data_IF_863380392255
#
_entry.id   IF_863380392255
#
_cell.length_a   1.000
_cell.length_b   1.000
_cell.length_c   1.000
_cell.angle_alpha   90.00
_cell.angle_beta   90.00
_cell.angle_gamma   90.00
#
_symmetry.space_group_name_H-M   'P 1'
#
loop_
_entity.id
_entity.type
_entity.pdbx_description
1 polymer ?
#
# COMPACT_ATOMS: atom_id res chain seq x y z
N UNK A 1 -5.08 -17.91 1.87
CA UNK A 1 -4.05 -16.94 1.79
C UNK A 1 -3.40 -16.93 3.49
N UNK A 2 -2.12 -16.76 3.74
CA UNK A 2 -1.39 -16.57 4.94
C UNK A 2 -2.03 -14.95 5.13
N UNK A 3 -2.25 -15.50 6.62
CA UNK A 3 -2.80 -13.95 7.16
C UNK A 3 -1.40 -13.28 8.29
N UNK A 4 -1.52 -12.21 8.23
CA UNK A 4 -0.07 -11.51 9.20
C UNK A 4 -1.54 -10.39 10.18
N UNK A 5 -0.88 -10.24 11.65
CA UNK A 5 -0.85 -9.29 12.19
C UNK A 5 -0.40 -7.78 11.60
N UNK A 6 -1.07 -6.82 11.68
CA UNK A 6 -1.16 -5.19 11.29
C UNK A 6 -0.65 -4.79 12.55
N UNK A 7 0.61 -4.43 12.48
CA UNK A 7 1.30 -3.80 13.49
C UNK A 7 1.13 -4.61 14.99
N UNK A 8 0.74 -3.93 15.92
CA UNK A 8 0.85 -4.05 17.33
C UNK A 8 -0.60 -5.01 17.98
N UNK A 9 -1.65 -4.52 16.44
CA UNK A 9 -3.07 -4.78 16.83
C UNK A 9 -3.39 -6.52 16.34
N UNK A 10 -4.35 -6.86 16.89
CA UNK A 10 -5.14 -8.14 16.65
C UNK A 10 -5.63 -8.09 14.90
N UNK A 11 -5.34 -7.31 14.10
CA UNK A 11 -6.41 -7.21 13.11
C UNK A 11 -5.56 -7.92 12.21
N UNK A 12 -5.92 -9.15 11.32
CA UNK A 12 -5.23 -10.21 10.67
C UNK A 12 -5.39 -9.81 9.04
N UNK A 13 -4.41 -9.33 8.50
CA UNK A 13 -4.02 -8.88 7.21
C UNK A 13 -3.60 -10.07 6.17
N UNK A 14 -4.36 -10.31 4.96
CA UNK A 14 -3.72 -11.17 4.07
C UNK A 14 -2.18 -10.79 4.19
N UNK A 15 -1.67 -11.77 3.49
CA UNK A 15 -0.06 -11.53 3.72
C UNK A 15 0.29 -10.75 1.96
N UNK A 16 -0.51 -10.38 1.04
CA UNK A 16 -0.64 -9.50 -0.08
C UNK A 16 -1.87 -8.97 0.18
N UNK A 17 -1.92 -7.54 -0.05
CA UNK A 17 -2.89 -6.95 -0.10
C UNK A 17 -3.39 -6.39 -1.64
N UNK A 18 -4.94 -6.22 -1.57
CA UNK A 18 -5.36 -5.97 -2.68
C UNK A 18 -5.40 -4.34 -3.35
N UNK A 19 -4.69 -3.25 -3.76
CA UNK A 19 -4.62 -2.14 -4.40
C UNK A 19 -5.05 -1.72 -5.14
N UNK A 20 -6.49 -0.83 -4.89
CA UNK A 20 -7.68 -0.40 -5.54
C UNK A 20 -7.51 0.88 -6.72
N UNK A 21 -6.18 1.58 -6.67
CA UNK A 21 -6.15 2.45 -7.22
C UNK A 21 -6.40 2.56 -8.66
N UNK A 22 -6.52 1.26 -9.39
CA UNK A 22 -6.56 1.06 -11.27
C UNK A 22 -7.54 0.28 -10.93
N UNK A 23 -8.65 0.20 -10.12
CA UNK A 23 -10.29 -0.58 -10.69
C UNK A 23 -11.19 -0.22 -11.17
N UNK A 24 -10.97 1.23 -11.29
CA UNK A 24 -11.50 1.92 -12.58
C UNK A 24 -11.15 2.56 -13.93
N UNK A 25 -9.71 2.44 -13.85
CA UNK A 25 -8.83 2.62 -15.52
C UNK A 25 -9.31 3.76 -15.57
N UNK A 26 -9.70 4.22 -17.17
CA UNK A 26 -10.54 5.60 -17.65
C UNK A 26 -11.82 6.10 -17.11
N UNK A 27 -12.22 4.94 -16.80
CA UNK A 27 -13.76 5.31 -15.69
C UNK A 27 -15.01 4.83 -16.82
N UNK A 28 -14.65 4.33 -18.22
CA UNK A 28 -15.67 3.85 -18.98
C UNK A 28 -16.35 2.42 -18.19
N UNK A 29 -17.25 2.19 -19.33
CA UNK A 29 -18.13 1.03 -18.84
C UNK A 29 -17.00 -0.89 -18.83
N UNK A 30 -16.25 -0.42 -19.62
CA UNK A 30 -15.03 -1.47 -20.08
C UNK A 30 -14.14 -1.67 -18.93
N UNK A 31 -13.79 -0.20 -18.56
CA UNK A 31 -12.67 -0.41 -17.51
C UNK A 31 -13.73 -1.10 -16.04
N UNK A 32 -14.62 -0.41 -15.88
CA UNK A 32 -15.25 -0.89 -14.96
C UNK A 32 -15.58 -2.45 -15.07
N UNK A 33 -15.93 -3.08 -15.98
CA UNK A 33 -16.41 -3.99 -16.13
C UNK A 33 -15.18 -4.90 -15.61
N UNK A 34 -13.76 -4.66 -16.04
CA UNK A 34 -12.29 -5.21 -16.03
C UNK A 34 -11.99 -5.11 -14.31
N UNK A 35 -12.42 -3.66 -14.03
CA UNK A 35 -12.41 -3.33 -12.55
C UNK A 35 -12.80 -4.55 -11.64
N UNK A 36 -14.52 -4.42 -11.57
CA UNK A 36 -15.19 -5.46 -10.95
C UNK A 36 -14.85 -7.24 -11.08
N UNK A 37 -14.25 -7.32 -12.25
CA UNK A 37 -13.75 -8.86 -12.34
C UNK A 37 -12.60 -9.25 -11.67
N UNK A 38 -11.50 -7.85 -11.68
CA UNK A 38 -10.62 -8.05 -10.61
C UNK A 38 -10.74 -7.79 -9.05
N UNK A 39 -11.52 -6.99 -8.39
CA UNK A 39 -12.14 -7.49 -7.62
C UNK A 39 -12.42 -8.41 -7.16
N UNK A 40 -13.35 -9.18 -7.81
CA UNK A 40 -13.96 -10.72 -7.53
C UNK A 40 -13.14 -11.72 -7.24
N UNK A 41 -12.06 -11.37 -8.16
CA UNK A 41 -11.18 -12.33 -8.47
C UNK A 41 -10.11 -12.35 -7.07
N UNK A 42 -9.95 -10.92 -6.55
CA UNK A 42 -8.73 -11.00 -5.53
C UNK A 42 -9.92 -11.48 -4.14
N UNK A 43 -11.03 -11.41 -4.04
CA UNK A 43 -12.08 -11.97 -2.97
C UNK A 43 -11.61 -13.12 -2.88
N UNK A 44 -12.17 -14.12 -4.55
CA UNK A 44 -12.40 -15.32 -4.41
C UNK A 44 -10.57 -16.41 -4.04
N UNK A 45 -9.43 -15.66 -4.42
CA UNK A 45 -8.18 -15.95 -4.02
C UNK A 45 -7.81 -15.34 -2.46
N UNK A 46 -8.69 -15.71 -1.77
CA UNK A 46 -8.59 -15.17 0.04
C UNK A 46 -7.53 -13.68 0.43
N UNK A 47 -7.63 -12.45 -0.41
CA UNK A 47 -7.06 -11.57 -0.25
C UNK A 47 -8.48 -10.63 0.62
N UNK A 48 -7.82 -10.58 1.85
CA UNK A 48 -9.00 -9.52 2.58
C UNK A 48 -9.11 -8.29 3.07
N UNK A 49 -7.38 -7.60 2.48
CA UNK A 49 -7.16 -5.95 2.86
C UNK A 49 -7.08 -5.87 1.31
N UNK A 50 -8.29 -4.59 1.73
CA UNK A 50 -8.51 -3.97 0.24
C UNK A 50 -7.68 -2.32 0.34
N UNK A 51 -6.69 -2.06 -0.28
CA UNK A 51 -6.11 -0.51 -0.11
C UNK A 51 -6.77 0.81 -0.94
N UNK A 52 -7.29 1.39 -0.28
CA UNK A 52 -8.16 2.69 -1.24
C UNK A 52 -7.32 3.94 -0.54
N UNK A 53 -8.25 4.52 -1.10
CA UNK A 53 -7.70 6.37 -0.87
C UNK A 53 -8.83 7.26 -1.35
N UNK A 54 -9.02 8.27 -1.03
CA UNK A 54 -10.54 9.19 -1.41
C UNK A 54 -10.72 9.87 -2.58
N UNK A 55 -8.76 9.95 -2.99
CA UNK A 55 -8.31 10.36 -4.31
C UNK A 55 -8.59 9.57 -5.57
N UNK A 56 -8.51 8.33 -5.51
CA UNK A 56 -8.14 7.22 -5.91
C UNK A 56 -9.67 7.38 -7.42
N UNK A 57 -9.51 7.44 -8.48
CA UNK A 57 -10.06 7.65 -9.78
C UNK A 57 -11.60 8.55 -9.11
N UNK A 58 -10.25 9.72 -8.50
CA UNK A 58 -12.18 10.78 -7.75
C UNK A 58 -13.29 10.54 -6.72
N UNK A 59 -12.75 9.65 -6.07
CA UNK A 59 -13.58 8.29 -5.40
C UNK A 59 -14.28 7.39 -5.76
N UNK A 60 -14.24 7.04 -7.60
CA UNK A 60 -14.93 6.26 -7.99
C UNK A 60 -14.07 4.77 -7.92
N UNK A 61 -13.27 4.08 -7.31
CA UNK A 61 -12.79 3.23 -6.94
C UNK A 61 -13.61 2.73 -5.40
N UNK A 62 -13.80 3.82 -5.18
CA UNK A 62 -14.41 3.21 -3.26
C UNK A 62 -16.04 3.17 -3.53
N UNK A 63 -16.38 3.83 -4.65
CA UNK A 63 -18.25 3.36 -5.17
C UNK A 63 -17.45 1.76 -6.23
N UNK A 64 -17.12 1.58 -7.16
CA UNK A 64 -17.27 0.62 -7.19
C UNK A 64 -16.71 -0.75 -6.34
N UNK A 65 -15.90 -0.67 -5.64
CA UNK A 65 -16.03 -1.79 -4.72
C UNK A 65 -17.18 -1.82 -3.71
N UNK A 66 -17.59 -0.18 -3.20
CA UNK A 66 -19.24 -1.41 -2.50
C UNK A 66 -20.04 -1.33 -3.31
N UNK A 67 -20.20 -1.40 -4.61
CA UNK A 67 -21.31 -2.15 -5.44
C UNK A 67 -20.80 -3.47 -5.61
N UNK A 68 -19.23 -3.91 -5.71
CA UNK A 68 -19.14 -5.23 -5.93
C UNK A 68 -19.37 -5.90 -4.56
N UNK A 69 -19.14 -5.42 -3.27
CA UNK A 69 -19.13 -6.00 -1.86
C UNK A 69 -20.88 -6.08 -1.62
N UNK A 70 -21.66 -5.15 -1.93
CA UNK A 70 -23.27 -4.96 -2.26
C UNK A 70 -23.58 -6.49 -3.08
N UNK A 71 -23.30 -6.77 -4.08
CA UNK A 71 -23.66 -7.47 -5.02
C UNK A 71 -23.92 -8.85 -4.18
N UNK A 72 -22.32 -9.09 -4.13
CA UNK A 72 -22.11 -10.27 -3.24
C UNK A 72 -22.61 -10.81 -1.74
N UNK A 73 -23.69 -9.06 -1.46
CA UNK A 73 -23.78 -9.79 0.37
C UNK A 73 -22.77 -10.20 0.80
N UNK A 74 -21.42 -9.38 0.80
CA UNK A 74 -20.29 -9.81 1.32
C UNK A 74 -20.25 -9.35 2.95
N UNK A 75 -19.86 -10.27 4.05
CA UNK A 75 -19.56 -10.18 5.02
C UNK A 75 -18.34 -9.29 5.40
N UNK A 76 -18.90 -8.08 5.53
CA UNK A 76 -18.19 -6.97 5.98
C UNK A 76 -16.88 -7.04 7.18
N UNK A 77 -17.43 -7.68 8.23
CA UNK A 77 -16.38 -8.44 9.03
C UNK A 77 -15.08 -9.21 8.44
N UNK A 78 -15.25 -9.53 7.10
CA UNK A 78 -14.30 -10.39 6.09
C UNK A 78 -13.14 -9.80 6.20
N UNK A 79 -13.49 -8.18 6.06
CA UNK A 79 -12.65 -7.40 4.92
C UNK A 79 -12.15 -6.46 5.88
N UNK A 80 -10.31 -5.89 5.49
CA UNK A 80 -10.14 -4.96 5.81
C UNK A 80 -10.22 -3.86 4.67
N UNK A 81 -10.89 -2.95 5.02
CA UNK A 81 -10.78 -1.49 3.99
C UNK A 81 -9.47 -0.49 4.85
N UNK A 82 -8.91 -0.57 3.65
CA UNK A 82 -7.70 1.00 4.26
C UNK A 82 -8.11 1.93 3.09
N UNK A 83 -8.34 2.94 3.74
CA UNK A 83 -8.10 4.11 2.70
C UNK A 83 -7.58 5.63 3.22
N UNK A 84 -7.28 6.45 2.68
CA UNK A 84 -6.43 7.46 2.64
C UNK A 84 -7.19 9.35 2.34
N UNK A 85 -6.21 9.81 3.08
CA UNK A 85 -6.27 10.79 2.86
C UNK A 85 -5.45 12.18 3.09
N UNK A 86 -6.10 13.55 2.72
CA UNK A 86 -4.53 14.68 3.04
C UNK A 86 -3.93 14.84 2.21
N UNK A 87 -4.34 13.90 0.55
CA UNK A 87 -3.87 15.22 -0.70
C UNK A 87 -5.04 16.12 -1.21
N UNK A 88 -4.63 16.87 -1.69
CA UNK A 88 -5.91 17.48 -2.53
C UNK A 88 -5.26 17.99 -3.82
N UNK A 89 -6.15 17.97 -4.48
CA UNK A 89 -5.69 18.02 -6.15
C UNK A 89 -5.68 19.59 -6.55
N UNK A 90 -5.14 19.93 -7.21
CA UNK A 90 -5.57 21.35 -8.25
C UNK A 90 -6.55 21.47 -8.31
N UNK A 91 -7.33 22.74 -8.05
CA UNK A 91 -8.28 23.20 -8.21
C UNK A 91 -9.48 22.82 -7.59
N UNK A 92 -9.02 22.13 -6.17
CA UNK A 92 -9.86 21.85 -5.36
C UNK A 92 -9.64 22.24 -3.70
N UNK A 93 -11.04 23.13 -3.48
CA UNK A 93 -12.22 23.33 -3.95
C UNK A 93 -12.40 24.25 -4.72
N UNK A 94 -11.72 25.36 -4.45
CA UNK A 94 -11.58 26.25 -5.85
C UNK A 94 -10.56 26.25 -7.25
N UNK A 95 -11.34 26.98 -8.49
CA UNK A 95 -9.98 27.01 -9.45
C UNK A 95 -9.17 27.74 -9.06
N UNK A 96 -8.10 27.60 -9.79
CA UNK A 96 -6.69 27.98 -9.13
C UNK A 96 -5.77 27.69 -7.42
N UNK A 97 -6.72 26.86 -7.06
CA UNK A 97 -6.06 26.45 -5.86
C UNK A 97 -5.13 25.42 -6.08
N UNK A 98 -3.54 25.41 -5.65
CA UNK A 98 -2.59 24.80 -5.66
C UNK A 98 -2.93 23.13 -5.26
N UNK A 99 -2.04 22.29 -5.84
CA UNK A 99 -2.08 20.98 -5.75
C UNK A 99 -1.23 21.41 -4.41
N UNK A 100 -1.79 20.16 -2.99
CA UNK A 100 -1.39 20.49 -1.37
C UNK A 100 -1.43 19.24 -0.51
N UNK A 101 -1.34 19.23 0.36
CA UNK A 101 -1.31 18.45 1.20
C UNK A 101 -2.27 19.12 2.47
N UNK A 102 -3.16 18.61 3.15
CA UNK A 102 -4.12 19.28 4.48
C UNK A 102 -4.58 18.45 5.16
N UNK A 103 -3.57 18.28 6.04
CA UNK A 103 -3.89 17.54 7.50
C UNK A 103 -4.21 17.92 8.82
N UNK A 104 -5.35 19.24 8.29
CA UNK A 104 -5.96 19.63 9.51
C UNK A 104 -7.30 19.01 9.95
N UNK A 105 -7.44 19.07 11.57
CA UNK A 105 -8.69 17.81 11.81
C UNK A 105 -9.57 18.20 11.19
N UNK A 106 -10.56 19.43 10.99
CA UNK A 106 -11.26 19.48 9.82
C UNK A 106 -11.24 18.91 8.52
N UNK A 107 -10.28 18.45 7.93
CA UNK A 107 -10.44 17.74 6.61
C UNK A 107 -10.12 16.41 6.73
N UNK A 108 -9.54 15.84 7.80
CA UNK A 108 -9.12 14.32 7.67
C UNK A 108 -11.01 13.83 8.21
N UNK A 109 -11.61 14.66 8.63
CA UNK A 109 -12.74 13.96 9.40
C UNK A 109 -13.61 14.25 8.30
N UNK A 110 -13.90 14.85 7.27
CA UNK A 110 -14.35 15.39 6.27
C UNK A 110 -14.18 14.17 5.11
N UNK A 111 -13.00 14.28 4.36
CA UNK A 111 -12.18 13.25 3.87
C UNK A 111 -12.87 11.69 4.64
N UNK A 112 -12.89 11.06 5.86
CA UNK A 112 -13.34 10.08 6.22
C UNK A 112 -15.03 10.15 6.01
N UNK A 113 -15.43 10.90 6.47
CA UNK A 113 -17.25 11.08 6.33
C UNK A 113 -17.54 10.72 4.47
N UNK A 114 -16.75 11.51 3.74
CA UNK A 114 -16.71 11.13 2.17
C UNK A 114 -16.36 9.88 1.61
N UNK A 115 -15.30 9.07 2.38
CA UNK A 115 -14.85 7.66 2.17
C UNK A 115 -16.26 6.74 2.27
N UNK A 116 -16.73 6.51 3.62
CA UNK A 116 -17.84 6.17 4.14
C UNK A 116 -18.78 5.91 3.42
N UNK A 117 -18.80 7.28 2.92
CA UNK A 117 -20.73 7.26 1.82
C UNK A 117 -20.50 6.72 0.59
N UNK A 118 -19.04 6.62 0.12
CA UNK A 118 -18.92 6.08 -1.10
C UNK A 118 -18.47 4.63 -1.04
N UNK A 119 -17.63 4.17 0.16
CA UNK A 119 -17.45 2.78 0.17
C UNK A 119 -18.84 1.71 1.15
N UNK A 120 -20.19 2.76 0.91
CA UNK A 120 -21.27 2.09 1.89
C UNK A 120 -21.41 1.54 3.29
N UNK A 121 -20.03 1.82 3.74
CA UNK A 121 -20.22 1.05 5.30
C UNK A 121 -19.68 2.09 6.63
N UNK A 122 -20.46 1.78 7.80
CA UNK A 122 -20.47 2.63 8.86
C UNK A 122 -19.10 2.69 9.42
N UNK A 123 -17.93 2.16 9.48
CA UNK A 123 -16.40 2.28 9.38
C UNK A 123 -15.38 1.88 8.88
N UNK A 124 -14.07 2.36 8.93
CA UNK A 124 -12.97 1.99 7.46
C UNK A 124 -11.80 0.98 9.02
N UNK A 125 -11.33 0.11 9.03
CA UNK A 125 -10.52 -0.80 9.60
C UNK A 125 -9.19 0.05 9.71
N UNK A 126 -8.70 0.80 8.77
CA UNK A 126 -7.44 1.30 8.68
C UNK A 126 -7.02 2.82 7.70
N UNK A 127 -6.92 3.94 8.82
CA UNK A 127 -7.25 5.13 7.95
C UNK A 127 -5.41 5.58 7.60
N UNK A 128 -4.88 5.86 7.10
CA UNK A 128 -3.53 6.16 6.89
C UNK A 128 -3.81 8.13 6.13
N UNK A 129 -2.89 8.49 6.52
CA UNK A 129 -2.32 9.65 6.16
C UNK A 129 -1.75 9.78 4.85
N UNK A 130 -1.82 10.51 3.98
CA UNK A 130 -1.91 9.66 2.31
C UNK A 130 -0.24 10.02 2.14
N UNK A 131 0.06 10.95 2.32
CA UNK A 131 1.68 12.37 2.33
C UNK A 131 2.12 12.77 3.96
N UNK A 132 2.96 13.16 3.90
CA UNK A 132 3.43 13.93 5.10
C UNK A 132 3.01 15.77 4.90
N UNK A 133 2.39 16.05 5.20
CA UNK A 133 2.07 17.72 4.92
C UNK A 133 3.18 18.41 6.26
N UNK A 134 3.77 19.34 5.52
CA UNK A 134 4.70 20.06 5.92
C UNK A 134 4.21 21.14 6.82
N UNK A 135 2.86 21.31 6.92
CA UNK A 135 2.30 22.12 7.53
C UNK A 135 1.68 21.28 8.65
N UNK A 136 1.83 20.16 8.77
CA UNK A 136 1.08 19.49 9.79
C UNK A 136 1.44 19.91 11.43
N UNK A 137 -0.28 20.19 12.29
CA UNK A 137 -0.29 20.13 13.40
C UNK A 137 -0.46 18.81 14.04
N UNK A 138 0.81 18.17 15.00
CA UNK A 138 0.32 16.91 15.37
C UNK A 138 -1.24 16.54 16.04
N UNK A 139 -1.17 17.89 17.44
CA UNK A 139 -2.20 17.59 18.21
C UNK A 139 -3.82 17.80 17.40
N UNK A 140 -3.87 18.37 15.95
CA UNK A 140 -4.70 18.32 14.94
C UNK A 140 -5.43 17.14 14.75
N UNK A 141 -3.70 16.32 14.36
CA UNK A 141 -4.16 15.36 13.56
C UNK A 141 -4.80 14.25 14.95
N UNK A 142 -4.14 14.29 16.14
CA UNK A 142 -4.55 13.31 16.95
C UNK A 142 -5.44 13.68 17.34
N UNK A 143 -6.17 14.87 17.43
CA UNK A 143 -7.59 15.36 18.21
C UNK A 143 -8.59 14.57 16.99
N UNK A 144 -8.10 14.46 15.46
CA UNK A 144 -8.70 13.97 14.66
C UNK A 144 -9.06 11.94 14.63
N UNK A 145 -7.94 11.56 15.39
CA UNK A 145 -8.11 10.25 15.00
C UNK A 145 -8.65 10.03 16.29
N UNK A 146 -8.74 11.03 17.55
CA UNK A 146 -9.51 10.44 18.55
C UNK A 146 -11.30 10.24 18.68
N UNK A 147 -11.61 11.90 17.86
CA UNK A 147 -13.19 11.73 17.49
C UNK A 147 -13.48 10.38 16.16
N UNK A 148 -12.39 9.93 15.35
CA UNK A 148 -13.11 9.16 14.65
C UNK A 148 -13.20 8.04 15.04
N UNK A 149 -12.11 7.20 16.00
CA UNK A 149 -11.83 6.35 16.88
C UNK A 149 -13.08 6.22 17.98
N UNK A 150 -13.82 7.23 18.52
CA UNK A 150 -14.73 7.11 19.83
C UNK A 150 -16.01 7.21 18.58
N UNK A 151 -16.23 7.91 17.60
CA UNK A 151 -17.25 7.69 17.11
C UNK A 151 -17.58 6.44 15.89
N UNK A 152 -16.75 5.67 16.53
CA UNK A 152 -16.19 4.39 15.56
C UNK A 152 -16.32 4.20 13.91
N UNK A 153 -15.91 5.83 13.63
CA UNK A 153 -15.77 5.55 12.27
C UNK A 153 -14.45 5.33 11.71
N UNK A 154 -13.82 5.45 12.02
CA UNK A 154 -12.21 4.61 11.83
C UNK A 154 -11.69 3.97 13.41
N UNK A 155 -11.31 2.77 12.64
CA UNK A 155 -10.95 1.44 13.64
C UNK A 155 -9.25 1.61 14.08
N UNK A 156 -8.52 1.75 13.58
CA UNK A 156 -6.98 1.80 13.84
C UNK A 156 -6.31 3.21 12.66
N UNK A 157 -5.24 3.60 12.76
CA UNK A 157 -5.02 4.61 12.01
C UNK A 157 -2.99 4.40 12.21
N UNK A 158 -2.42 4.98 10.86
CA UNK A 158 -1.07 5.20 10.33
C UNK A 158 -1.22 5.66 9.17
N UNK A 159 0.16 6.15 8.20
CA UNK A 159 0.46 6.73 7.77
C UNK A 159 1.39 5.99 6.56
N UNK A 160 1.51 7.23 5.45
CA UNK A 160 1.92 6.70 4.29
C UNK A 160 3.03 7.61 4.07
N UNK A 161 4.27 6.99 3.63
CA UNK A 161 5.42 8.14 3.40
C UNK A 161 6.05 8.96 4.55
N UNK A 162 5.90 8.69 5.70
CA UNK A 162 6.34 9.23 6.29
C UNK A 162 7.60 8.87 6.80
N UNK A 163 8.62 9.61 7.12
CA UNK A 163 10.15 9.40 7.63
C UNK A 163 9.84 9.09 8.80
N UNK A 164 11.27 8.33 9.13
CA UNK A 164 11.10 7.87 10.73
C UNK A 164 11.28 8.73 11.78
N UNK A 165 11.37 10.15 11.54
CA UNK A 165 11.58 11.14 12.58
C UNK A 165 9.85 12.07 12.65
N UNK A 166 9.42 12.38 11.50
CA UNK A 166 7.87 12.29 11.32
C UNK A 166 7.16 11.31 11.95
N UNK A 167 7.50 9.95 11.84
CA UNK A 167 6.47 9.12 12.56
C UNK A 167 6.38 8.94 13.95
N UNK A 168 7.68 9.01 14.56
CA UNK A 168 8.18 9.38 16.13
C UNK A 168 7.42 10.78 16.51
N UNK A 169 7.39 11.86 15.68
CA UNK A 169 6.94 12.50 16.34
C UNK A 169 5.40 12.65 16.69
N UNK A 170 4.86 12.00 15.14
CA UNK A 170 3.69 12.08 15.33
C UNK A 170 2.91 11.29 16.25
N UNK A 171 3.35 9.78 16.15
CA UNK A 171 3.16 8.63 18.03
C UNK A 171 3.31 9.70 19.15
N UNK A 172 4.31 10.62 19.02
CA UNK A 172 4.08 11.08 20.63
C UNK A 172 3.16 11.81 20.93
N UNK A 173 2.17 12.47 20.04
CA UNK A 173 0.72 12.93 20.28
C UNK A 173 -0.43 11.92 20.19
N UNK A 174 -0.41 11.13 19.42
CA UNK A 174 -0.99 9.78 19.01
C UNK A 174 -1.28 8.58 20.49
N UNK A 175 -2.55 8.92 21.38
CA UNK A 175 -2.39 7.59 22.18
C UNK A 175 -2.52 6.19 21.37
N UNK A 176 -3.27 6.22 20.30
CA UNK A 176 -3.53 4.80 19.53
C UNK A 176 -1.96 5.16 18.68
N UNK A 177 -1.54 3.40 18.98
CA UNK A 177 -0.09 2.90 17.94
C UNK A 177 -0.76 3.31 16.56
N UNK A 178 0.40 3.72 15.64
CA UNK A 178 0.42 3.73 14.03
C UNK A 178 0.58 2.60 13.43
N UNK A 179 -0.57 1.91 13.30
CA UNK A 179 -0.16 0.32 12.75
C UNK A 179 0.23 0.23 11.57
N UNK A 180 0.74 1.23 10.54
CA UNK A 180 1.37 1.19 9.19
C UNK A 180 1.76 2.34 8.85
N UNK A 181 3.33 2.35 8.15
CA UNK A 181 4.23 3.31 7.32
C UNK A 181 3.78 2.50 6.28
N UNK A 182 3.12 3.08 4.89
CA UNK A 182 2.86 2.53 3.46
C UNK A 182 3.96 3.38 2.92
N UNK A 183 5.25 2.34 2.33
CA UNK A 183 5.91 3.35 2.03
C UNK A 183 6.20 2.65 0.51
N UNK A 184 7.35 3.28 -0.73
CA UNK A 184 7.90 3.10 -1.83
C UNK A 184 8.82 2.16 -1.57
N UNK A 185 8.76 0.78 -1.87
CA UNK A 185 9.89 -0.32 -2.19
C UNK A 185 9.45 -1.49 -2.50
N UNK A 186 10.73 -1.33 -3.44
CA UNK A 186 11.21 -2.19 -4.88
C UNK A 186 12.66 -2.08 -5.29
N UNK A 187 12.86 -3.15 -5.76
CA UNK A 187 14.57 -2.96 -6.23
C UNK A 187 15.04 -1.56 -7.07
N UNK A 188 13.87 -0.44 -7.72
CA UNK A 188 14.94 0.43 -7.82
C UNK A 188 14.58 1.93 -6.75
N UNK A 189 13.82 1.60 -5.48
CA UNK A 189 13.58 2.16 -4.88
C UNK A 189 13.81 1.18 -3.32
N UNK A 190 14.84 1.33 -3.11
CA UNK A 190 15.39 0.61 -1.89
C UNK A 190 15.89 1.88 -0.46
N UNK A 191 15.17 2.71 -0.67
CA UNK A 191 15.65 3.67 0.21
C UNK A 191 15.27 3.49 1.67
N UNK A 192 13.75 2.89 2.13
CA UNK A 192 13.61 2.33 3.21
C UNK A 192 14.48 1.32 3.66
N UNK A 193 15.62 0.90 3.14
CA UNK A 193 16.66 -0.24 3.82
C UNK A 193 17.30 0.42 4.32
N UNK A 194 18.00 2.02 4.23
CA UNK A 194 19.06 2.68 4.71
C UNK A 194 18.51 3.66 5.36
N UNK A 195 17.62 4.01 5.56
CA UNK A 195 17.10 5.78 6.33
C UNK A 195 16.08 5.40 7.50
N UNK A 196 16.40 4.09 7.94
CA UNK A 196 16.10 3.74 9.38
C UNK A 196 14.54 3.32 9.22
N UNK A 197 13.84 3.43 7.90
CA UNK A 197 12.47 3.64 8.17
C UNK A 197 12.11 1.83 8.43
N UNK A 198 12.56 0.91 7.84
CA UNK A 198 11.99 -0.63 8.28
C UNK A 198 13.09 -0.89 9.73
N UNK A 199 13.84 -0.50 9.79
CA UNK A 199 14.39 -0.27 11.32
C UNK A 199 13.18 0.24 12.74
N UNK A 200 13.03 1.07 12.35
CA UNK A 200 12.10 1.66 13.48
C UNK A 200 10.52 1.05 13.00
N UNK A 201 10.10 0.44 11.97
CA UNK A 201 8.80 -0.65 12.00
C UNK A 201 8.91 -1.59 12.52
N UNK A 202 10.36 -2.47 12.90
CA UNK A 202 10.37 -3.27 13.61
C UNK A 202 10.75 -2.71 14.93
N UNK A 203 11.53 -1.92 15.50
CA UNK A 203 11.43 -1.51 16.63
C UNK A 203 9.99 -1.30 17.58
N UNK A 204 8.92 -0.35 16.11
CA UNK A 204 7.61 -0.13 17.59
C UNK A 204 6.60 -0.70 17.02
N UNK A 205 7.26 -2.17 16.22
CA UNK A 205 5.72 -2.68 15.49
C UNK A 205 4.54 -2.30 14.59
N UNK A 206 5.14 -1.67 13.88
CA UNK A 206 4.39 -1.04 12.69
C UNK A 206 4.76 -1.50 11.62
N UNK A 207 3.61 -2.30 11.05
CA UNK A 207 3.86 -3.06 9.44
C UNK A 207 3.90 -2.30 8.22
N UNK A 208 5.13 -2.09 7.57
CA UNK A 208 5.65 -1.47 6.37
C UNK A 208 5.00 -1.91 5.47
N UNK A 209 4.18 -1.64 4.93
CA UNK A 209 3.52 -1.83 3.40
C UNK A 209 4.17 -0.80 2.26
N UNK A 210 4.49 -2.24 1.04
CA UNK A 210 5.22 -1.71 -0.17
C UNK A 210 3.81 -1.33 -0.92
N UNK A 211 3.84 -0.26 -1.60
CA UNK A 211 3.48 0.43 -2.93
C UNK A 211 4.33 0.38 -4.01
N UNK A 212 4.02 0.27 -5.24
CA UNK A 212 4.94 0.14 -6.48
C UNK A 212 6.17 -1.15 -6.19
N UNK A 213 5.07 -2.18 -5.14
CA UNK A 213 6.49 -3.46 -5.46
C UNK A 213 7.01 -3.99 -6.41
N UNK A 214 6.53 -3.49 -7.75
CA UNK A 214 7.36 -4.58 -8.93
C UNK A 214 7.98 -3.48 -9.06
N UNK A 215 8.15 -2.16 -8.98
CA UNK A 215 8.71 -0.85 -9.29
C UNK A 215 9.35 -1.03 -10.91
N UNK A 216 10.45 -0.95 -11.67
CA UNK A 216 10.74 -1.00 -12.86
C UNK A 216 10.62 -2.76 -13.63
N UNK A 217 10.56 -3.64 -13.03
CA UNK A 217 10.44 -4.99 -13.52
C UNK A 217 9.02 -5.20 -14.48
N UNK A 218 8.14 -4.46 -13.52
CA UNK A 218 6.98 -4.60 -14.65
C UNK A 218 6.10 -3.88 -15.53
N UNK A 219 6.94 -2.40 -15.12
CA UNK A 219 6.52 -1.41 -16.04
C UNK A 219 7.70 -0.09 -15.77
N UNK A 220 8.19 0.96 -16.13
CA UNK A 220 9.20 2.24 -16.06
C UNK A 220 8.79 2.65 -14.55
N UNK A 221 9.83 2.75 -13.97
CA UNK A 221 9.71 2.97 -12.54
C UNK A 221 10.08 4.67 -12.37
N UNK A 222 9.03 4.81 -11.37
CA UNK A 222 8.97 6.14 -11.28
C UNK A 222 9.89 6.87 -10.44
N UNK A 223 10.82 8.01 -11.47
CA UNK A 223 11.70 9.14 -10.90
C UNK A 223 13.09 8.10 -11.16
N UNK A 224 13.20 7.00 -12.39
CA UNK A 224 14.07 6.32 -12.49
C UNK A 224 15.38 6.88 -13.03
N UNK A 225 16.56 6.82 -12.40
CA UNK A 225 17.79 6.97 -12.76
C UNK A 225 18.76 6.19 -12.87
N UNK A 226 18.37 5.28 -13.49
CA UNK A 226 19.24 3.58 -13.92
C UNK A 226 19.73 3.61 -15.38
N UNK A 227 20.63 3.47 -15.34
CA UNK A 227 21.42 3.58 -17.17
C UNK A 227 20.78 2.24 -17.60
N UNK A 228 20.90 1.91 -18.91
CA UNK A 228 20.58 1.00 -19.55
C UNK A 228 21.27 -0.59 -19.15
N UNK A 229 23.02 -0.34 -18.84
CA UNK A 229 23.54 -1.42 -18.15
C UNK A 229 23.07 -1.77 -16.71
N UNK A 230 22.83 -0.88 -15.76
CA UNK A 230 22.07 -0.95 -14.82
C UNK A 230 20.71 -2.26 -14.88
N UNK A 231 19.90 -1.44 -15.78
CA UNK A 231 18.65 -2.15 -15.80
C UNK A 231 18.89 -3.90 -16.66
N UNK A 232 19.59 -3.87 -17.35
CA UNK A 232 20.13 -5.05 -18.15
C UNK A 232 21.01 -6.15 -17.23
N UNK A 233 21.80 -5.66 -16.04
CA UNK A 233 22.05 -6.46 -14.88
C UNK A 233 21.05 -6.88 -14.16
N UNK A 234 20.46 -5.82 -13.46
CA UNK A 234 19.58 -6.26 -12.70
C UNK A 234 18.24 -7.09 -13.19
N UNK A 235 17.86 -7.16 -14.72
CA UNK A 235 17.02 -8.45 -15.16
C UNK A 235 17.82 -9.47 -15.15
N UNK A 236 18.99 -9.11 -15.72
CA UNK A 236 19.91 -11.05 -15.82
C UNK A 236 19.64 -11.65 -14.58
N UNK A 237 19.77 -10.91 -13.43
CA UNK A 237 19.63 -10.83 -12.44
C UNK A 237 18.38 -11.79 -11.71
N UNK A 238 17.19 -11.08 -12.39
CA UNK A 238 15.84 -11.75 -11.94
C UNK A 238 15.44 -12.87 -13.39
N UNK A 239 15.93 -12.69 -14.55
CA UNK A 239 15.98 -13.69 -15.33
C UNK A 239 16.63 -15.18 -14.85
N UNK A 240 17.95 -14.94 -14.34
CA UNK A 240 18.25 -15.91 -13.44
C UNK A 240 17.88 -16.50 -12.45
N UNK A 241 17.16 -15.52 -11.30
CA UNK A 241 16.44 -16.18 -10.36
C UNK A 241 15.16 -17.02 -10.78
N UNK A 242 14.41 -16.49 -11.79
CA UNK A 242 13.43 -16.45 -12.15
C UNK A 242 13.28 -18.19 -12.74
N UNK A 243 14.41 -18.34 -13.50
CA UNK A 243 15.04 -19.79 -14.20
C UNK A 243 15.02 -20.86 -12.44
N UNK A 244 15.55 -20.38 -12.24
CA UNK A 244 16.27 -21.07 -10.65
C UNK A 244 15.13 -21.27 -9.34
N UNK A 245 13.70 -20.53 -9.35
CA UNK A 245 12.85 -21.05 -8.98
C UNK A 245 11.19 -21.21 -9.65
N UNK A 246 11.44 -21.53 -10.91
CA UNK A 246 10.61 -21.92 -11.63
C UNK A 246 9.49 -20.65 -11.81
N UNK A 247 9.90 -19.66 -12.26
CA UNK A 247 8.71 -18.69 -11.75
C UNK A 247 8.73 -17.46 -12.86
N UNK A 248 7.99 -16.07 -12.99
CA UNK A 248 8.34 -15.04 -13.48
C UNK A 248 9.12 -14.06 -12.71
N UNK A 249 9.67 -13.05 -13.65
CA UNK A 249 10.64 -11.97 -12.34
C UNK A 249 9.72 -11.09 -11.55
N UNK A 250 8.62 -11.05 -11.87
CA UNK A 250 8.21 -9.71 -10.68
C UNK A 250 7.01 -10.81 -9.86
N UNK A 251 7.36 -12.20 -9.66
CA UNK A 251 6.61 -12.92 -8.82
C UNK A 251 8.43 -12.82 -8.18
N UNK A 252 9.63 -13.15 -8.39
CA UNK A 252 10.97 -12.96 -7.44
C UNK A 252 10.84 -11.75 -6.68
N UNK A 253 10.78 -10.44 -7.33
CA UNK A 253 10.43 -8.98 -6.92
C UNK A 253 9.97 -9.20 -5.57
N UNK A 254 8.47 -9.91 -6.05
CA UNK A 254 7.59 -10.11 -4.34
C UNK A 254 8.20 -11.19 -3.33
N UNK A 255 8.66 -11.92 -3.78
CA UNK A 255 8.97 -12.81 -3.20
C UNK A 255 10.60 -12.48 -2.17
N UNK A 256 11.39 -11.60 -3.05
CA UNK A 256 12.47 -10.55 -2.24
C UNK A 256 12.25 -9.80 -1.35
N UNK A 257 10.60 -8.94 -1.69
CA UNK A 257 10.23 -7.44 -0.44
C UNK A 257 9.29 -8.92 0.99
N UNK A 258 8.88 -10.03 0.55
CA UNK A 258 8.03 -11.24 1.68
C UNK A 258 9.50 -11.18 2.75
N UNK A 259 10.59 -10.89 2.15
CA UNK A 259 12.19 -12.27 2.83
C UNK A 259 12.27 -11.08 4.10
N UNK A 260 12.02 -10.30 4.04
CA UNK A 260 12.80 -9.26 4.34
C UNK A 260 11.93 -9.32 6.18
N UNK A 261 12.82 -9.08 7.24
CA UNK A 261 12.21 -9.36 8.88
C UNK A 261 11.51 -8.71 9.44
N UNK A 262 11.16 -7.33 8.35
CA UNK A 262 10.07 -6.10 8.95
C UNK A 262 8.59 -6.68 8.81
N UNK A 263 8.63 -7.84 7.78
CA UNK A 263 7.01 -8.35 7.30
C UNK A 263 6.98 -7.20 6.50
N UNK A 264 7.44 -7.29 5.32
CA UNK A 264 7.15 -6.20 4.32
C UNK A 264 5.56 -6.89 3.92
N UNK A 265 4.08 -6.06 3.39
CA UNK A 265 3.13 -6.08 2.81
C UNK A 265 3.30 -5.84 1.46
N UNK A 266 3.28 -6.33 0.89
CA UNK A 266 3.34 -5.87 -0.98
C UNK A 266 2.07 -5.40 -1.01
N UNK A 267 1.98 -4.44 -1.96
CA UNK A 267 0.27 -3.55 -2.17
C UNK A 267 0.39 -4.48 -3.94
N UNK A 268 -0.39 -5.52 -4.64
CA UNK A 268 -0.65 -6.00 -5.46
C UNK A 268 -1.57 -5.10 -6.22
N UNK A 269 -1.33 -4.01 -7.48
CA UNK A 269 -2.30 -3.23 -8.08
C UNK A 269 -2.82 -3.62 -9.47
N UNK A 270 -2.22 -4.88 -9.82
CA UNK A 270 -2.89 -5.20 -11.48
C UNK A 270 -4.92 -5.44 -11.62
N UNK A 271 -5.44 -5.79 -12.68
CA UNK A 271 -6.21 -6.00 -12.91
C UNK A 271 -6.59 -6.72 -14.12
N UNK A 272 -5.48 -8.07 -14.00
CA UNK A 272 -5.82 -8.49 -14.78
C UNK A 272 -5.68 -9.95 -13.81
N UNK A 273 -6.64 -10.90 -13.90
CA UNK A 273 -7.26 -12.01 -13.10
C UNK A 273 -6.08 -12.94 -12.87
N UNK A 274 -5.67 -13.12 -13.83
CA UNK A 274 -4.62 -14.37 -13.61
C UNK A 274 -3.37 -13.86 -12.94
N UNK A 275 -3.15 -12.44 -12.85
CA UNK A 275 -1.77 -11.84 -12.07
C UNK A 275 -2.30 -11.90 -10.76
N UNK A 276 -4.08 -11.77 -10.66
CA UNK A 276 -3.80 -11.45 -9.52
C UNK A 276 -3.84 -12.95 -8.48
N UNK A 277 -4.24 -14.17 -8.65
CA UNK A 277 -4.10 -15.29 -8.55
C UNK A 277 -2.77 -15.67 -8.72
N UNK A 278 -1.91 -15.33 -9.61
CA UNK A 278 -0.03 -15.95 -9.47
C UNK A 278 0.68 -14.87 -8.78
N UNK A 279 0.37 -14.14 -7.92
CA UNK A 279 0.95 -13.34 -7.15
C UNK A 279 1.91 -14.17 -5.59
N UNK A 280 0.28 -14.93 -5.68
CA UNK A 280 0.23 -15.69 -4.50
C UNK A 280 2.03 -16.83 -4.56
N UNK A 281 1.89 -16.93 -5.57
CA UNK A 281 3.09 -18.15 -5.44
C UNK A 281 4.87 -17.70 -4.72
N UNK A 282 4.33 -15.77 -5.15
CA UNK A 282 5.53 -15.49 -4.12
C UNK A 282 5.92 -15.96 -2.68
N UNK A 283 4.95 -16.32 -2.67
CA UNK A 283 4.32 -17.16 -0.44
C UNK A 283 4.82 -18.01 -0.45
N UNK A 284 4.78 -19.26 -1.95
CA UNK A 284 5.18 -20.52 -1.83
C UNK A 284 6.57 -20.67 -1.58
N UNK A 285 7.58 -19.58 -2.33
CA UNK A 285 9.60 -19.52 -2.58
C UNK A 285 10.03 -19.74 -1.28
N UNK A 286 10.81 -21.11 -1.24
CA UNK A 286 11.99 -20.66 -0.08
C UNK A 286 13.14 -19.58 -0.76
N UNK A 287 13.01 -18.50 -0.69
CA UNK A 287 13.66 -17.22 -1.45
C UNK A 287 14.76 -17.24 -0.20
N UNK A 288 15.93 -17.55 -0.85
CA UNK A 288 17.28 -17.71 -0.11
C UNK A 288 18.40 -16.55 0.54
N UNK A 289 18.87 -16.62 1.23
CA UNK A 289 19.58 -14.78 2.10
C UNK A 289 20.52 -14.67 0.71
N UNK A 290 21.27 -15.76 0.19
CA UNK A 290 22.01 -15.39 -1.00
C UNK A 290 21.33 -14.87 -2.18
N UNK A 291 20.43 -15.07 -2.71
CA UNK A 291 19.28 -14.77 -3.97
C UNK A 291 19.26 -13.29 -3.62
N UNK A 292 19.15 -12.89 -1.93
CA UNK A 292 18.16 -11.71 -1.99
C UNK A 292 19.42 -10.31 -2.11
N UNK A 293 20.99 -10.88 -1.47
CA UNK A 293 21.78 -9.84 -1.90
C UNK A 293 22.61 -10.43 -3.06
N UNK A 294 22.40 -11.00 -3.91
CA UNK A 294 22.59 -11.42 -5.44
C UNK A 294 21.58 -9.83 -6.05
N UNK A 295 20.53 -10.01 -5.81
CA UNK A 295 19.41 -8.89 -6.04
C UNK A 295 19.92 -7.49 -6.14
N UNK A 296 20.45 -7.30 -4.36
CA UNK A 296 20.93 -6.08 -4.22
C UNK A 296 21.93 -6.07 -4.69
N UNK A 297 23.18 -6.43 -5.11
CA UNK A 297 24.40 -6.09 -5.36
C UNK A 297 23.89 -6.00 -7.05
N UNK A 298 23.00 -6.82 -7.80
CA UNK A 298 22.79 -6.26 -9.12
C UNK A 298 22.40 -5.17 -9.44
N UNK A 299 21.62 -4.59 -8.43
CA UNK A 299 20.91 -3.31 -8.34
C UNK A 299 21.89 -2.05 -7.94
N UNK A 300 23.22 -2.23 -7.37
CA UNK A 300 23.86 -1.56 -7.13
C UNK A 300 25.11 -1.15 -8.03
N UNK A 301 25.56 -2.37 -8.36
CA UNK A 301 26.49 -2.53 -9.64
C UNK A 301 28.14 -3.02 -8.83
N UNK A 302 27.65 -3.07 -7.58
CA UNK A 302 28.87 -3.63 -6.61
C UNK A 302 28.86 -4.49 -5.59
N UNK A 303 29.56 -5.56 -4.92
CA UNK A 303 29.57 -6.57 -3.99
C UNK A 303 29.12 -5.44 -2.77
N UNK A 304 28.68 -6.35 -1.84
CA UNK A 304 27.98 -5.73 -0.74
C UNK A 304 29.50 -6.00 0.12
N UNK A 305 29.66 -4.36 0.55
CA UNK A 305 31.29 -4.69 1.57
C UNK A 305 31.06 -5.40 3.02
#
# INVERSE_FOLDING_TARGET
>A
MESYKLGSSEVLSSRLIYGCMRVVGDNSNKSRKKGKQALLTAIEQGYNHFDHADIYGGGECEILFAEVLKELSYDRNKIIITSKCGVRKKDNPYKNDPARYDLSKKYIIKSVEGSLKRLNTEYIDLLLLHRPDYLLHAEEVSGAFLELLNSGKVLNFGVSNFSPSQVSMLQSYCEQPLLVNQVEINIHNITSLTDGTLDQCQQLKITPQAWCPLGGVAYPAWGNTFTVEDEMRIKSEFDFQAKKYNTENWIIMLAWLLKHPAKILPIIGTTTPSRIKDAKQALDIHYSRKDWYRLLEARQGYAVP
#
